data_IF_958837720590
#
_entry.id   IF_958837720590
#
_cell.length_a   1.000
_cell.length_b   1.000
_cell.length_c   1.000
_cell.angle_alpha   90.00
_cell.angle_beta   90.00
_cell.angle_gamma   90.00
#
_symmetry.space_group_name_H-M   'P 1'
#
loop_
_entity.id
_entity.type
_entity.pdbx_description
1 polymer ?
#
# COMPACT_ATOMS: atom_id res chain seq x y z
N UNK A 1 43.31 41.81 2.64
CA UNK A 1 42.67 41.29 1.91
C UNK A 1 42.46 39.91 1.74
N UNK A 2 42.04 39.10 2.34
CA UNK A 2 41.45 37.23 1.69
C UNK A 2 40.05 37.45 2.15
N UNK A 3 39.77 37.45 0.90
CA UNK A 3 38.28 36.56 0.80
C UNK A 3 38.44 35.27 1.18
N UNK A 4 37.76 34.81 2.27
CA UNK A 4 37.52 33.58 2.26
C UNK A 4 36.34 32.84 1.80
N UNK A 5 36.04 32.55 0.98
CA UNK A 5 34.85 31.43 0.58
C UNK A 5 35.10 30.33 0.26
N UNK A 6 34.21 29.34 0.92
CA UNK A 6 33.62 28.12 0.82
C UNK A 6 32.95 27.55 1.95
N UNK A 7 31.71 27.85 2.09
CA UNK A 7 30.63 27.01 2.85
C UNK A 7 30.09 26.46 1.49
N UNK A 8 29.57 25.06 0.87
CA UNK A 8 29.46 24.77 0.12
C UNK A 8 27.82 24.87 0.42
N UNK A 9 27.12 25.72 -0.67
CA UNK A 9 25.72 26.30 -0.68
C UNK A 9 25.06 24.67 -1.83
N UNK A 10 24.69 23.61 -0.15
CA UNK A 10 24.01 22.82 -0.65
C UNK A 10 22.51 23.27 -1.86
N UNK A 11 22.18 23.48 -2.78
CA UNK A 11 21.53 23.52 -3.30
C UNK A 11 20.07 23.11 -2.97
N UNK A 12 19.12 23.38 -2.06
CA UNK A 12 18.01 23.13 -1.55
C UNK A 12 16.95 23.29 -2.56
N UNK A 13 16.26 22.47 -3.31
CA UNK A 13 14.83 22.61 -4.06
C UNK A 13 13.93 23.81 -3.54
N UNK A 14 13.18 24.40 -4.31
CA UNK A 14 12.03 25.58 -3.64
C UNK A 14 11.16 24.53 -3.54
N UNK A 15 10.96 23.16 -3.53
CA UNK A 15 10.05 22.24 -3.43
C UNK A 15 9.83 21.61 -2.10
N UNK A 16 10.17 22.60 -0.97
CA UNK A 16 10.20 21.91 0.58
C UNK A 16 9.08 20.89 0.48
N UNK A 17 7.55 21.12 0.33
CA UNK A 17 6.30 20.12 0.58
C UNK A 17 6.66 19.61 -0.57
N UNK A 18 6.72 17.79 -0.22
CA UNK A 18 6.72 16.99 -1.01
C UNK A 18 5.40 16.07 -0.14
N UNK A 19 5.06 15.70 -1.17
CA UNK A 19 3.50 15.08 -0.94
C UNK A 19 4.21 13.29 -1.33
N UNK A 20 3.69 12.58 -0.32
CA UNK A 20 4.02 11.00 -0.39
C UNK A 20 2.54 10.44 -1.12
N UNK A 21 1.51 11.33 -0.76
CA UNK A 21 0.18 10.20 -1.66
C UNK A 21 -0.08 11.97 -2.62
N UNK A 22 -0.65 11.68 -3.72
CA UNK A 22 -0.55 12.31 -5.25
C UNK A 22 -1.12 13.35 -4.83
N UNK A 23 -1.32 14.78 -4.91
CA UNK A 23 -2.44 15.70 -4.79
C UNK A 23 -3.39 15.70 -5.47
N UNK A 24 -2.91 14.60 -6.75
CA UNK A 24 -3.59 15.17 -7.99
C UNK A 24 -5.22 14.10 -7.62
N UNK A 25 -4.70 12.91 -6.92
CA UNK A 25 -5.60 11.69 -5.98
C UNK A 25 -6.06 12.20 -4.45
N UNK A 26 -5.63 12.30 -3.68
CA UNK A 26 -6.39 13.43 -3.03
C UNK A 26 -7.62 14.42 -3.26
N UNK A 27 -7.64 14.86 -4.53
CA UNK A 27 -8.04 16.31 -5.20
C UNK A 27 -9.64 15.17 -5.28
N UNK A 28 -9.83 13.67 -5.54
CA UNK A 28 -10.80 13.04 -5.85
C UNK A 28 -11.67 12.95 -4.64
N UNK A 29 -10.97 13.52 -3.58
CA UNK A 29 -11.90 13.62 -2.65
C UNK A 29 -12.02 14.52 -1.65
N UNK A 30 -12.09 15.52 -2.30
CA UNK A 30 -11.51 17.20 -2.11
C UNK A 30 -13.75 17.68 -1.52
N UNK A 31 -13.54 18.20 -0.97
CA UNK A 31 -15.06 18.82 -0.01
C UNK A 31 -15.67 19.83 -1.27
N UNK A 32 -16.62 19.62 -1.38
CA UNK A 32 -17.41 19.88 -2.91
C UNK A 32 -17.18 20.09 -4.32
N UNK A 33 -15.97 19.02 -4.42
CA UNK A 33 -15.03 18.81 -5.36
C UNK A 33 -14.25 20.43 -5.51
N UNK A 34 -13.91 20.92 -5.19
CA UNK A 34 -13.33 22.04 -4.68
C UNK A 34 -11.72 22.15 -4.92
N UNK A 35 -11.25 20.77 -4.57
CA UNK A 35 -9.63 20.76 -5.36
C UNK A 35 -8.96 21.41 -4.53
N UNK A 36 -9.33 21.88 -3.28
CA UNK A 36 -8.46 22.68 -2.25
C UNK A 36 -8.74 22.02 -1.13
N UNK A 37 -10.14 22.00 -0.32
CA UNK A 37 -10.46 21.51 0.98
C UNK A 37 -10.41 19.74 1.01
N UNK A 38 -10.05 19.34 2.36
CA UNK A 38 -10.43 17.92 2.17
C UNK A 38 -10.71 17.61 3.59
N UNK A 39 -11.81 16.68 3.81
CA UNK A 39 -12.31 16.39 5.03
C UNK A 39 -10.79 14.88 5.79
N UNK A 40 -10.58 15.58 7.20
CA UNK A 40 -9.76 14.23 7.69
C UNK A 40 -9.93 13.88 8.71
N UNK A 41 -9.56 12.75 9.16
CA UNK A 41 -9.37 12.15 10.39
C UNK A 41 -8.55 11.54 10.61
N UNK A 42 -7.58 11.99 11.56
CA UNK A 42 -6.74 11.82 12.83
C UNK A 42 -6.99 10.97 13.60
N UNK A 43 -6.18 9.52 13.59
CA UNK A 43 -6.54 8.95 14.28
C UNK A 43 -6.08 8.67 15.98
N UNK A 44 -4.55 9.07 15.81
CA UNK A 44 -3.78 9.58 17.07
C UNK A 44 -4.24 10.68 18.17
N UNK A 45 -4.99 11.69 17.58
CA UNK A 45 -5.54 12.70 18.22
C UNK A 45 -7.34 12.15 18.12
N UNK A 46 -7.87 11.44 17.79
CA UNK A 46 -9.24 10.52 17.64
C UNK A 46 -10.22 12.25 16.80
N UNK A 47 -9.15 13.09 16.00
CA UNK A 47 -10.08 14.73 15.51
C UNK A 47 -10.44 14.47 14.46
N UNK A 48 -11.69 14.84 14.52
CA UNK A 48 -12.73 15.27 13.16
C UNK A 48 -12.25 16.71 12.17
N UNK A 49 -11.88 16.55 11.55
CA UNK A 49 -11.59 18.26 10.71
C UNK A 49 -12.24 18.16 9.32
N UNK A 50 -13.58 18.48 9.34
CA UNK A 50 -14.12 18.51 7.90
C UNK A 50 -13.74 19.09 6.74
N UNK A 51 -12.83 20.06 7.20
CA UNK A 51 -12.29 21.26 6.51
C UNK A 51 -10.63 21.68 6.42
N UNK A 52 -9.69 20.63 5.94
CA UNK A 52 -8.61 20.66 6.21
C UNK A 52 -7.86 21.20 4.71
N UNK A 53 -6.89 22.22 4.91
CA UNK A 53 -5.72 22.56 3.54
C UNK A 53 -5.58 21.38 2.58
N UNK A 54 -6.18 20.87 1.87
CA UNK A 54 -5.51 19.49 0.66
C UNK A 54 -4.15 19.72 0.68
N UNK A 55 -3.80 21.03 0.10
CA UNK A 55 -1.90 21.12 -0.34
C UNK A 55 -1.10 20.95 1.01
N UNK A 56 -1.59 20.92 1.78
CA UNK A 56 -0.70 20.08 3.34
C UNK A 56 -0.86 18.60 3.96
N UNK A 57 -1.56 17.97 3.25
CA UNK A 57 -1.77 16.66 3.78
C UNK A 57 -0.67 15.55 2.51
N UNK A 58 -1.14 14.47 3.75
CA UNK A 58 -0.05 13.52 3.25
C UNK A 58 1.29 13.85 2.33
N UNK A 59 1.91 14.91 3.16
CA UNK A 59 3.07 15.38 2.81
C UNK A 59 4.12 15.72 4.01
N UNK A 60 5.42 15.98 3.66
CA UNK A 60 6.25 16.28 4.66
C UNK A 60 7.45 16.85 3.78
N UNK A 61 8.28 17.95 4.89
CA UNK A 61 9.14 18.73 4.11
C UNK A 61 10.16 17.45 3.94
N UNK A 62 10.89 17.95 2.81
CA UNK A 62 11.97 17.06 1.48
C UNK A 62 11.56 15.95 2.64
N UNK A 63 10.59 15.36 1.70
CA UNK A 63 10.06 13.77 2.23
C UNK A 63 11.60 12.53 1.43
N UNK A 64 11.53 13.21 0.14
CA UNK A 64 12.37 12.75 -0.79
C UNK A 64 13.67 12.98 -1.30
N UNK A 65 13.93 14.09 0.10
CA UNK A 65 15.37 14.91 -0.38
C UNK A 65 15.02 16.07 -0.59
N UNK A 66 16.37 16.99 -0.68
CA UNK A 66 16.50 18.14 -1.08
C UNK A 66 16.96 18.78 -2.00
N UNK A 67 17.59 17.71 -3.01
CA UNK A 67 18.55 18.32 -4.40
C UNK A 67 17.07 18.01 -5.58
N UNK A 68 15.84 17.60 -4.77
CA UNK A 68 14.31 17.93 -6.05
C UNK A 68 14.20 17.31 -6.92
N UNK A 69 15.06 16.02 -7.43
CA UNK A 69 15.17 15.42 -8.25
C UNK A 69 14.18 14.09 -8.52
N UNK A 70 14.11 13.70 -7.44
CA UNK A 70 12.67 12.58 -6.97
C UNK A 70 11.51 12.99 -7.19
N UNK A 71 11.83 15.07 -6.55
CA UNK A 71 10.23 15.08 -6.76
C UNK A 71 10.00 16.16 -8.47
N UNK A 72 11.08 16.15 -9.03
CA UNK A 72 11.12 16.36 -10.42
C UNK A 72 10.47 15.16 -11.60
N UNK A 73 10.92 14.13 -11.13
CA UNK A 73 10.45 12.97 -11.74
C UNK A 73 9.07 11.99 -11.99
N UNK A 74 8.80 12.45 -9.94
CA UNK A 74 7.52 12.65 -9.80
C UNK A 74 6.47 13.13 -10.54
N UNK A 75 6.36 14.36 -10.94
CA UNK A 75 5.77 15.75 -11.09
C UNK A 75 5.48 14.51 -12.60
N UNK A 76 6.75 14.33 -13.68
CA UNK A 76 6.29 13.82 -15.07
C UNK A 76 5.09 12.66 -14.85
N UNK A 77 5.76 12.04 -14.01
CA UNK A 77 4.98 10.48 -13.63
C UNK A 77 3.42 11.03 -13.25
N UNK A 78 3.39 11.88 -12.57
CA UNK A 78 1.73 12.63 -11.77
C UNK A 78 1.41 12.69 -13.16
N UNK A 79 1.82 13.64 -14.35
CA UNK A 79 0.77 14.25 -15.39
C UNK A 79 0.30 13.08 -16.13
N UNK A 80 1.34 12.07 -16.45
CA UNK A 80 0.50 10.82 -16.85
C UNK A 80 -0.89 10.18 -16.52
N UNK A 81 -0.67 9.92 -14.85
CA UNK A 81 -1.15 9.25 -13.95
C UNK A 81 -2.75 10.18 -13.84
N UNK A 82 -2.06 11.31 -13.50
CA UNK A 82 -3.76 12.33 -13.50
C UNK A 82 -5.06 12.04 -14.85
N UNK A 83 -4.01 12.29 -15.73
CA UNK A 83 -4.87 11.83 -16.84
C UNK A 83 -5.65 10.65 -17.11
N UNK A 84 -4.60 9.58 -16.79
CA UNK A 84 -5.44 8.22 -16.94
C UNK A 84 -6.42 8.13 -15.83
N UNK A 85 -6.26 8.35 -15.02
CA UNK A 85 -7.07 8.49 -13.78
C UNK A 85 -8.31 9.30 -13.69
N UNK A 86 -7.79 10.15 -14.12
CA UNK A 86 -9.41 11.43 -14.33
C UNK A 86 -10.10 11.13 -15.31
N UNK A 87 -9.36 10.23 -16.82
CA UNK A 87 -10.06 9.62 -17.73
C UNK A 87 -11.42 8.46 -17.12
N UNK A 88 -10.72 7.64 -16.46
CA UNK A 88 -11.07 6.58 -15.76
C UNK A 88 -12.62 7.15 -15.01
N UNK A 89 -12.22 8.07 -13.90
CA UNK A 89 -13.85 8.72 -13.07
C UNK A 89 -14.73 9.39 -13.83
N UNK A 90 -14.21 9.74 -15.01
CA UNK A 90 -14.83 10.80 -15.95
C UNK A 90 -16.03 9.54 -16.68
N UNK A 91 -15.38 8.86 -17.73
CA UNK A 91 -15.99 7.95 -18.28
C UNK A 91 -16.61 6.22 -17.55
N UNK A 92 -15.99 5.88 -16.31
CA UNK A 92 -16.11 4.56 -15.65
C UNK A 92 -15.71 3.45 -16.73
N UNK A 93 -14.48 3.86 -16.98
CA UNK A 93 -13.90 3.19 -18.43
C UNK A 93 -12.50 2.42 -18.08
N UNK A 94 -12.06 1.52 -17.58
CA UNK A 94 -11.08 0.89 -17.85
C UNK A 94 -10.44 0.99 -18.80
N UNK A 95 -9.00 1.18 -18.86
CA UNK A 95 -7.65 0.40 -20.23
C UNK A 95 -7.75 -0.85 -20.31
N UNK A 96 -7.96 -0.95 -21.58
CA UNK A 96 -7.68 -2.10 -22.10
C UNK A 96 -6.70 -3.03 -22.07
N UNK A 97 -6.50 -4.14 -21.50
CA UNK A 97 -5.48 -5.19 -20.98
C UNK A 97 -4.37 -4.89 -22.04
N UNK A 98 -3.06 -5.07 -21.17
CA UNK A 98 -1.77 -5.15 -22.11
C UNK A 98 -1.86 -3.85 -22.70
N UNK A 99 -2.54 -3.06 -22.49
CA UNK A 99 -2.33 -0.99 -23.35
C UNK A 99 -1.34 -0.42 -22.43
N UNK A 100 -0.64 0.33 -23.03
CA UNK A 100 0.18 1.79 -21.93
C UNK A 100 -0.34 1.74 -20.90
N UNK A 101 -1.66 2.78 -21.26
CA UNK A 101 -2.99 2.81 -20.00
C UNK A 101 -3.13 1.81 -19.27
N UNK A 102 -2.87 0.00 -19.30
CA UNK A 102 -2.95 -0.64 -18.54
C UNK A 102 -2.17 -0.56 -17.68
N UNK A 103 -0.49 -0.45 -18.06
CA UNK A 103 0.52 -0.32 -17.70
C UNK A 103 0.76 0.78 -16.33
N UNK A 104 -0.04 1.68 -17.05
CA UNK A 104 0.20 3.10 -16.01
C UNK A 104 -0.56 3.08 -15.21
N UNK A 105 -1.54 2.43 -15.04
CA UNK A 105 -2.62 1.96 -14.10
C UNK A 105 -2.28 1.02 -13.36
N UNK A 106 -1.17 -0.05 -13.59
CA UNK A 106 -0.85 -0.67 -12.60
C UNK A 106 0.82 0.00 -11.88
N UNK A 107 1.01 1.06 -12.31
CA UNK A 107 2.29 2.12 -11.87
C UNK A 107 1.74 2.61 -10.63
N UNK A 108 0.37 3.34 -11.31
CA UNK A 108 -0.10 3.81 -10.19
C UNK A 108 -0.63 3.18 -9.09
N UNK A 109 -1.04 2.10 -9.10
CA UNK A 109 -1.36 0.71 -7.81
C UNK A 109 -0.05 1.36 -7.18
N UNK A 110 1.07 0.24 -7.46
CA UNK A 110 2.45 0.00 -6.90
C UNK A 110 3.25 1.43 -6.37
N UNK A 111 3.10 2.21 -7.66
CA UNK A 111 4.08 3.55 -6.79
C UNK A 111 3.06 4.41 -5.78
N UNK A 112 1.84 4.10 -5.63
CA UNK A 112 1.12 4.91 -4.64
C UNK A 112 1.66 4.21 -3.06
N UNK A 113 1.51 2.76 -3.35
CA UNK A 113 1.92 1.71 -2.30
C UNK A 113 3.49 1.90 -1.61
N UNK A 114 4.38 1.79 -2.75
CA UNK A 114 5.71 2.30 -2.57
C UNK A 114 6.39 3.47 -1.75
N UNK A 115 5.77 4.68 -1.85
CA UNK A 115 6.24 5.72 -1.50
C UNK A 115 5.57 6.76 -0.59
N UNK A 116 5.04 5.52 0.44
CA UNK A 116 4.57 6.29 1.98
C UNK A 116 5.53 6.00 3.00
N UNK A 117 5.13 7.05 3.81
CA UNK A 117 6.23 6.82 5.19
C UNK A 117 6.01 5.24 5.97
N UNK A 118 4.79 5.08 5.51
CA UNK A 118 4.72 3.70 6.19
C UNK A 118 5.63 2.27 5.52
N UNK A 119 5.99 2.71 4.26
CA UNK A 119 6.51 1.58 3.62
C UNK A 119 8.50 2.23 3.89
N UNK A 120 8.86 2.84 3.77
CA UNK A 120 9.71 3.46 4.43
C UNK A 120 10.07 3.18 5.38
N UNK A 121 9.17 3.21 6.54
CA UNK A 121 9.65 3.09 8.09
C UNK A 121 9.38 1.04 8.36
N UNK A 122 8.28 0.24 7.36
CA UNK A 122 9.06 -1.31 7.24
C UNK A 122 10.71 -1.71 6.75
N UNK A 123 10.94 -0.54 5.94
CA UNK A 123 12.40 -1.09 5.30
C UNK A 123 13.56 -0.54 6.10
N UNK A 124 13.12 0.43 7.24
CA UNK A 124 14.26 1.06 8.13
C UNK A 124 13.72 -0.21 9.15
N UNK A 125 12.91 -0.62 9.65
CA UNK A 125 12.47 -1.40 10.70
C UNK A 125 13.48 -3.02 10.32
N UNK A 126 13.44 -3.19 9.08
CA UNK A 126 13.92 -4.59 8.56
C UNK A 126 15.50 -4.46 8.33
N UNK A 127 16.19 -3.36 8.39
CA UNK A 127 17.23 -3.09 7.82
C UNK A 127 17.78 -2.93 9.56
N UNK A 128 17.55 -2.44 10.36
CA UNK A 128 17.81 -1.84 11.63
C UNK A 128 17.74 -3.48 12.59
N UNK A 129 16.93 -4.30 11.98
CA UNK A 129 16.93 -5.98 12.55
C UNK A 129 18.23 -6.93 12.17
N UNK A 130 17.95 -6.90 10.75
CA UNK A 130 19.18 -7.44 9.79
C UNK A 130 20.71 -7.11 10.18
N UNK A 131 20.77 -5.58 10.65
CA UNK A 131 22.14 -4.80 11.37
C UNK A 131 22.65 -5.53 12.20
N UNK A 132 21.10 -6.11 13.50
CA UNK A 132 21.40 -6.67 15.45
C UNK A 132 22.19 -7.89 14.59
N UNK A 133 21.53 -8.71 13.46
CA UNK A 133 22.52 -10.34 13.51
C UNK A 133 23.47 -10.24 13.25
N UNK A 134 23.46 -9.01 12.29
CA UNK A 134 25.09 -9.28 11.28
C UNK A 134 25.95 -8.55 12.04
N UNK A 135 26.14 -8.00 13.82
CA UNK A 135 26.80 -7.52 14.44
C UNK A 135 26.85 -8.76 15.32
N UNK A 136 26.24 -9.83 15.72
CA UNK A 136 26.72 -11.30 16.52
C UNK A 136 27.45 -12.22 15.57
N UNK A 137 27.41 -11.66 14.37
CA UNK A 137 27.93 -12.67 13.30
C UNK A 137 29.15 -12.38 12.88
N UNK A 138 29.58 -11.77 12.99
CA UNK A 138 30.45 -10.72 11.72
C UNK A 138 32.37 -10.60 12.36
N UNK A 139 33.39 -11.10 11.89
CA UNK A 139 34.31 -11.23 11.44
C UNK A 139 34.87 -10.51 10.47
N UNK A 140 34.12 -10.24 9.36
CA UNK A 140 33.86 -9.89 8.25
C UNK A 140 33.62 -8.70 7.79
N UNK A 141 34.52 -7.39 7.73
CA UNK A 141 33.01 -6.03 8.02
C UNK A 141 32.50 -5.12 6.89
N UNK A 142 32.78 -6.29 5.80
CA UNK A 142 32.74 -5.64 4.30
C UNK A 142 30.99 -5.61 3.79
N UNK A 143 30.30 -6.63 4.09
CA UNK A 143 29.02 -7.08 4.03
C UNK A 143 28.02 -5.88 5.01
N UNK A 144 28.42 -5.83 6.24
CA UNK A 144 27.68 -4.88 6.92
C UNK A 144 27.70 -3.79 6.47
N UNK A 145 28.53 -2.74 6.48
CA UNK A 145 28.85 -1.60 6.36
C UNK A 145 27.80 -1.42 4.91
N UNK A 146 27.44 -2.04 4.02
CA UNK A 146 26.61 -1.97 2.85
C UNK A 146 25.29 -1.75 3.21
N UNK A 147 24.93 -2.54 3.94
CA UNK A 147 23.53 -2.60 4.49
C UNK A 147 23.07 -1.46 6.13
N UNK A 148 24.43 -1.16 5.99
CA UNK A 148 24.19 -0.32 7.35
C UNK A 148 23.99 1.01 7.38
N UNK A 149 24.09 1.62 5.51
CA UNK A 149 24.13 3.20 5.43
C UNK A 149 22.82 3.36 4.36
N UNK A 150 21.80 2.54 3.99
CA UNK A 150 21.19 3.30 3.40
C UNK A 150 20.07 4.68 4.32
N UNK A 151 20.38 5.78 3.20
CA UNK A 151 19.43 6.83 3.86
C UNK A 151 18.30 6.89 3.52
N UNK A 152 17.33 7.67 4.13
CA UNK A 152 15.39 7.51 4.36
C UNK A 152 15.66 7.96 2.43
N UNK A 153 16.38 8.45 1.41
CA UNK A 153 15.99 8.80 0.36
C UNK A 153 16.79 7.89 -0.62
N UNK A 154 17.84 6.94 0.17
CA UNK A 154 18.09 5.66 -1.33
C UNK A 154 17.05 4.96 -0.73
N UNK A 155 16.41 4.93 0.01
CA UNK A 155 15.19 3.59 0.50
C UNK A 155 14.39 3.81 -0.77
N UNK A 156 13.89 5.33 -0.53
CA UNK A 156 13.12 5.83 -1.75
C UNK A 156 13.33 6.00 -3.01
N UNK A 157 14.17 6.14 -3.62
CA UNK A 157 14.80 5.79 -5.37
C UNK A 157 15.05 4.39 -5.45
N UNK A 158 15.50 3.76 -4.25
CA UNK A 158 15.35 2.19 -4.53
C UNK A 158 13.73 1.52 -5.01
N UNK A 159 12.86 1.90 -3.42
CA UNK A 159 11.24 1.92 -4.04
C UNK A 159 10.41 2.03 -5.29
N UNK A 160 11.45 3.55 -5.30
CA UNK A 160 10.41 4.40 -6.75
C UNK A 160 10.96 3.42 -8.24
N UNK A 161 12.33 2.83 -8.06
CA UNK A 161 13.22 1.93 -9.29
C UNK A 161 12.59 0.65 -9.25
N UNK A 162 11.57 -0.10 -8.11
CA UNK A 162 11.43 -1.25 -8.46
C UNK A 162 9.70 -0.74 -9.02
N UNK A 163 9.16 0.27 -8.82
CA UNK A 163 7.81 0.26 -9.34
C UNK A 163 7.84 -0.29 -10.99
N UNK A 164 8.39 0.06 -11.49
CA UNK A 164 8.19 -0.89 -12.99
C UNK A 164 8.57 -2.18 -13.18
N UNK A 165 9.30 -2.78 -11.91
CA UNK A 165 9.41 -4.46 -11.80
C UNK A 165 8.16 -4.95 -11.43
N UNK A 166 7.67 -4.49 -10.11
CA UNK A 166 6.46 -4.44 -9.47
C UNK A 166 5.47 -4.71 -10.16
N UNK A 167 5.44 -3.59 -11.10
CA UNK A 167 4.07 -3.71 -11.86
C UNK A 167 3.68 -4.37 -13.19
N UNK A 168 5.21 -5.00 -13.75
CA UNK A 168 5.31 -6.22 -14.48
C UNK A 168 4.63 -7.47 -13.38
N UNK A 169 5.02 -7.89 -12.41
CA UNK A 169 4.96 -8.58 -11.20
C UNK A 169 3.57 -8.98 -10.93
N UNK A 170 2.62 -7.97 -11.28
CA UNK A 170 0.65 -7.96 -11.08
C UNK A 170 0.15 -7.76 -12.49
N UNK A 171 1.02 -7.90 -13.56
CA UNK A 171 0.77 -7.52 -15.02
C UNK A 171 -0.73 -8.63 -15.31
N UNK A 172 -0.81 -9.49 -14.57
CA UNK A 172 -1.75 -11.05 -14.74
C UNK A 172 -2.81 -10.35 -14.08
N UNK A 173 -3.24 -9.83 -13.19
CA UNK A 173 -4.20 -9.19 -12.10
C UNK A 173 -5.49 -8.83 -13.18
N UNK A 174 -6.45 -9.70 -12.88
CA UNK A 174 -7.28 -9.17 -13.18
C UNK A 174 -7.95 -7.36 -12.69
N UNK A 175 -8.64 -7.01 -13.10
CA UNK A 175 -8.97 -5.24 -12.70
C UNK A 175 -10.88 -4.51 -13.02
N UNK A 176 -11.27 -4.64 -12.30
CA UNK A 176 -12.79 -3.73 -12.01
C UNK A 176 -12.79 -2.60 -11.66
N UNK A 177 -13.54 -1.70 -11.95
CA UNK A 177 -14.36 -0.80 -11.08
C UNK A 177 -15.72 -1.24 -9.41
N UNK A 178 -15.39 -0.84 -8.92
CA UNK A 178 -16.45 -1.14 -7.89
C UNK A 178 -17.23 0.18 -7.81
N UNK A 179 -18.59 -0.30 -8.27
CA UNK A 179 -19.11 1.64 -7.83
C UNK A 179 -19.80 1.49 -6.60
N UNK A 180 -20.17 2.36 -5.83
CA UNK A 180 -21.03 2.53 -4.60
C UNK A 180 -22.59 3.40 -5.06
N UNK A 181 -23.35 2.50 -5.29
CA UNK A 181 -24.77 3.05 -5.11
C UNK A 181 -25.25 3.10 -3.71
N UNK A 182 -24.60 3.40 -2.59
CA UNK A 182 -25.27 3.18 -1.41
C UNK A 182 -25.10 4.82 -1.10
N UNK A 183 -25.67 4.72 0.41
CA UNK A 183 -25.92 7.04 0.20
C UNK A 183 -24.19 6.95 1.45
N UNK A 184 -23.38 5.82 1.70
CA UNK A 184 -22.26 5.80 2.76
C UNK A 184 -21.30 6.11 1.55
N UNK A 185 -19.99 7.49 1.81
CA UNK A 185 -19.01 7.62 0.56
C UNK A 185 -18.18 6.29 1.05
N UNK A 186 -16.97 5.63 -0.34
CA UNK A 186 -15.75 5.84 0.18
C UNK A 186 -14.73 6.75 0.62
N UNK A 187 -14.05 6.29 1.70
CA UNK A 187 -12.99 6.87 2.44
C UNK A 187 -11.62 6.68 1.78
N UNK A 188 -10.66 7.48 2.13
CA UNK A 188 -9.31 7.03 1.64
C UNK A 188 -8.15 7.64 2.37
N UNK A 189 -6.70 7.23 2.44
CA UNK A 189 -6.24 7.26 4.00
C UNK A 189 -4.65 7.70 3.27
N UNK A 190 -3.96 7.88 4.09
CA UNK A 190 -2.74 8.50 4.06
C UNK A 190 -1.80 7.28 3.48
N UNK A 191 -2.14 5.84 3.43
CA UNK A 191 -1.64 5.02 2.72
C UNK A 191 -2.84 4.37 1.82
N UNK A 192 -3.11 4.42 0.88
CA UNK A 192 -4.30 4.06 0.25
C UNK A 192 -4.62 3.27 -0.22
N UNK A 193 -3.56 2.68 -0.82
CA UNK A 193 -3.45 0.94 -1.36
C UNK A 193 -3.75 -0.18 -0.49
N UNK A 194 -4.61 -0.40 -0.51
CA UNK A 194 -4.75 -2.08 0.40
C UNK A 194 -4.43 -3.14 0.02
N UNK A 195 -3.31 -4.22 0.26
CA UNK A 195 -3.72 -5.47 -0.29
C UNK A 195 -4.61 -6.32 0.88
N UNK A 196 -5.03 -7.33 0.68
CA UNK A 196 -5.71 -8.32 1.15
C UNK A 196 -5.71 -9.43 0.21
N UNK A 197 -5.85 -10.53 1.37
CA UNK A 197 -5.93 -11.94 0.24
C UNK A 197 -7.14 -12.77 1.85
N UNK A 198 -8.24 -12.59 0.85
CA UNK A 198 -9.18 -13.47 1.41
C UNK A 198 -9.07 -15.05 1.65
N UNK A 199 -8.53 -15.19 0.50
CA UNK A 199 -8.01 -16.90 0.08
C UNK A 199 -7.12 -17.72 1.20
N UNK A 200 -6.01 -16.92 1.67
CA UNK A 200 -5.15 -17.38 2.15
C UNK A 200 -5.57 -16.97 3.78
N UNK A 201 -6.37 -15.96 3.72
CA UNK A 201 -6.52 -15.67 5.39
C UNK A 201 -7.69 -16.60 5.79
N UNK A 202 -8.63 -16.97 5.25
CA UNK A 202 -9.56 -18.08 5.35
C UNK A 202 -9.11 -19.36 5.85
N UNK A 203 -7.30 -19.72 5.58
CA UNK A 203 -6.47 -20.97 5.93
C UNK A 203 -5.74 -20.70 6.63
N UNK A 204 -5.61 -19.83 7.24
CA UNK A 204 -4.44 -19.43 8.65
C UNK A 204 -3.04 -19.67 7.74
N UNK A 205 -2.92 -19.40 6.33
CA UNK A 205 -1.93 -19.51 6.15
C UNK A 205 -1.01 -18.14 6.40
N UNK A 206 0.39 -19.10 6.68
CA UNK A 206 1.72 -18.24 7.65
C UNK A 206 1.36 -16.51 7.48
N UNK A 207 2.78 -16.06 8.19
CA UNK A 207 2.26 -14.54 8.79
C UNK A 207 1.83 -13.62 7.87
N UNK A 208 2.42 -13.76 6.54
CA UNK A 208 1.79 -12.67 5.70
C UNK A 208 1.38 -13.92 4.06
N UNK A 209 0.05 -12.52 4.04
CA UNK A 209 -0.58 -13.21 2.71
C UNK A 209 -0.98 -12.25 1.58
N UNK A 210 -0.17 -10.94 1.60
CA UNK A 210 -0.49 -10.43 0.68
C UNK A 210 1.01 -10.05 0.05
N UNK A 211 1.72 -10.78 -0.39
CA UNK A 211 2.58 -10.61 -1.30
C UNK A 211 2.49 -9.98 -2.37
N UNK A 212 3.09 -9.32 -3.31
CA UNK A 212 2.71 -8.83 -5.06
C UNK A 212 2.07 -10.12 -6.25
N UNK A 213 3.10 -11.32 -5.99
CA UNK A 213 3.47 -12.51 -6.46
C UNK A 213 2.07 -13.47 -5.76
N UNK A 214 1.34 -13.58 -4.60
CA UNK A 214 0.99 -14.17 -3.74
C UNK A 214 -0.25 -14.93 -4.57
N UNK A 215 -0.86 -16.04 -4.62
CA UNK A 215 -1.72 -16.22 -4.84
C UNK A 215 -2.65 -16.34 -3.98
N UNK A 216 -4.51 -15.65 -4.58
CA UNK A 216 -5.60 -14.97 -3.56
C UNK A 216 -4.92 -13.50 -3.50
N UNK A 217 -3.96 -12.56 -4.18
CA UNK A 217 -3.93 -11.21 -4.26
C UNK A 217 -5.35 -10.69 -4.60
N UNK A 218 -5.59 -9.66 -3.58
CA UNK A 218 -6.46 -8.05 -3.82
C UNK A 218 -5.69 -7.32 -3.36
N UNK A 219 -6.02 -6.11 -4.07
CA UNK A 219 -5.68 -5.24 -4.42
C UNK A 219 -6.72 -3.74 -4.32
N UNK A 220 -7.11 -3.25 -3.29
CA UNK A 220 -8.37 -2.02 -3.00
C UNK A 220 -7.57 -0.66 -3.38
N UNK A 221 -8.06 0.05 -3.76
CA UNK A 221 -8.02 1.96 -3.92
C UNK A 221 -8.68 2.87 -4.49
N UNK A 222 -10.01 3.24 -3.57
CA UNK A 222 -10.52 4.25 -3.26
C UNK A 222 -10.00 5.17 -4.43
N UNK A 223 -10.71 5.43 -5.65
CA UNK A 223 -10.56 6.78 -6.47
C UNK A 223 -10.85 7.85 -6.12
N UNK A 224 -12.50 7.53 -5.53
CA UNK A 224 -13.33 8.85 -5.53
C UNK A 224 -14.18 8.27 -4.10
N UNK A 225 -14.98 9.33 -3.29
CA UNK A 225 -15.92 8.91 -2.58
C UNK A 225 -17.19 7.42 -3.16
N UNK A 226 -16.94 7.23 -4.74
CA UNK A 226 -18.22 7.05 -5.43
C UNK A 226 -17.54 5.38 -6.39
N UNK A 227 -16.12 5.04 -6.11
CA UNK A 227 -15.25 4.17 -7.22
C UNK A 227 -14.31 3.74 -6.38
N UNK A 228 -13.97 2.77 -6.39
CA UNK A 228 -12.70 2.03 -5.51
C UNK A 228 -12.62 0.81 -6.54
N UNK A 229 -11.16 0.82 -7.28
CA UNK A 229 -10.93 -0.05 -8.07
C UNK A 229 -10.13 -1.00 -7.29
N UNK A 230 -10.30 -2.19 -7.81
CA UNK A 230 -10.24 -3.52 -7.99
C UNK A 230 -9.02 -4.01 -8.44
N UNK A 231 -8.01 -4.76 -7.83
CA UNK A 231 -6.84 -5.31 -8.69
C UNK A 231 -7.19 -6.83 -8.20
N UNK A 232 -7.21 -7.81 -8.73
CA UNK A 232 -7.54 -9.56 -8.01
C UNK A 232 -7.08 -10.88 -9.12
N UNK A 233 -6.98 -11.87 -8.43
CA UNK A 233 -6.20 -12.89 -8.65
C UNK A 233 -7.42 -13.48 -9.50
N UNK A 234 -7.68 -13.82 -10.46
CA UNK A 234 -9.35 -14.34 -11.36
C UNK A 234 -8.64 -15.62 -11.26
N UNK A 235 -7.78 -16.64 -11.00
CA UNK A 235 -7.26 -18.05 -10.78
C UNK A 235 -8.03 -18.50 -9.24
N UNK A 236 -8.51 -17.50 -8.27
CA UNK A 236 -9.23 -17.93 -7.29
C UNK A 236 -10.59 -16.81 -6.78
N UNK A 237 -10.75 -16.01 -7.34
CA UNK A 237 -12.23 -14.95 -7.29
C UNK A 237 -12.86 -14.54 -8.56
N UNK A 238 -13.75 -13.92 -8.35
CA UNK A 238 -14.85 -13.99 -9.29
C UNK A 238 -15.65 -12.81 -8.98
N UNK A 239 -15.36 -11.77 -9.36
CA UNK A 239 -16.33 -10.39 -9.16
C UNK A 239 -17.25 -9.50 -10.07
N UNK A 240 -18.48 -9.88 -9.30
CA UNK A 240 -19.45 -9.83 -10.83
C UNK A 240 -19.70 -10.63 -11.39
N UNK A 241 -20.22 -9.99 -12.84
CA UNK A 241 -19.61 -11.07 -14.16
C UNK A 241 -18.40 -10.88 -15.00
N UNK A 242 -18.35 -12.35 -15.76
CA UNK A 242 -17.16 -12.29 -16.18
C UNK A 242 -16.37 -11.11 -17.05
N UNK A 243 -17.30 -10.59 -17.76
CA UNK A 243 -17.43 -9.61 -19.29
C UNK A 243 -17.78 -8.16 -18.49
N UNK A 244 -18.23 -8.13 -17.42
CA UNK A 244 -18.48 -6.84 -16.35
C UNK A 244 -16.97 -6.52 -15.51
N UNK A 245 -16.61 -5.11 -16.31
CA UNK A 245 -15.81 -4.01 -16.24
C UNK A 245 -15.92 -3.04 -14.98
N UNK A 246 -17.32 -3.09 -14.62
CA UNK A 246 -18.07 -1.39 -14.01
C UNK A 246 -19.18 -2.96 -12.97
N UNK A 247 -18.87 -2.95 -11.44
CA UNK A 247 -19.34 -3.64 -10.81
C UNK A 247 -20.51 -2.50 -9.61
N UNK A 248 -21.95 -2.64 -9.66
CA UNK A 248 -22.13 -1.74 -8.62
C UNK A 248 -21.86 -2.28 -7.41
N UNK A 249 -22.33 -1.79 -5.85
CA UNK A 249 -22.07 -2.57 -5.30
C UNK A 249 -23.64 -1.62 -4.10
N UNK A 250 -24.51 -2.27 -3.78
CA UNK A 250 -25.58 -1.20 -3.49
C UNK A 250 -25.64 -2.19 -1.45
N UNK A 251 -25.03 -2.63 -1.42
CA UNK A 251 -24.94 -2.99 -0.13
C UNK A 251 -23.95 -2.46 0.80
N UNK A 252 -24.96 -1.90 1.92
CA UNK A 252 -23.74 -0.95 2.75
C UNK A 252 -22.84 -1.62 3.69
N UNK A 253 -23.13 -2.80 4.14
CA UNK A 253 -21.90 -3.97 4.59
C UNK A 253 -20.43 -3.70 3.97
N UNK A 254 -20.86 -3.61 2.19
CA UNK A 254 -19.38 -3.88 1.54
C UNK A 254 -18.74 -2.73 1.85
N UNK A 255 -19.23 -1.72 1.57
CA UNK A 255 -18.97 -0.22 1.95
C UNK A 255 -18.00 -0.21 3.14
N UNK A 256 -18.77 -0.02 4.06
CA UNK A 256 -18.60 -0.02 5.55
C UNK A 256 -17.35 -0.95 5.78
N UNK A 257 -17.32 -2.53 5.89
CA UNK A 257 -15.86 -3.06 5.33
C UNK A 257 -14.92 -2.57 4.64
N UNK A 258 -14.77 -1.98 3.30
CA UNK A 258 -13.51 -1.34 2.84
C UNK A 258 -13.60 -0.03 3.02
N UNK A 259 -14.33 0.59 3.89
CA UNK A 259 -13.62 1.80 4.61
C UNK A 259 -13.00 1.65 6.24
N UNK A 260 -13.70 0.62 6.75
CA UNK A 260 -12.78 -0.09 7.58
C UNK A 260 -10.86 -0.48 7.92
N UNK A 261 -11.00 -1.00 5.84
CA UNK A 261 -9.54 -1.59 5.61
C UNK A 261 -8.94 -0.17 5.56
N UNK A 262 -9.37 0.79 5.20
CA UNK A 262 -8.61 2.38 5.62
C UNK A 262 -7.85 2.32 6.56
N UNK A 263 -9.09 2.63 7.45
CA UNK A 263 -8.64 2.68 8.76
C UNK A 263 -7.39 1.73 9.28
N UNK A 264 -7.42 0.46 8.93
CA UNK A 264 -6.71 -0.72 9.23
C UNK A 264 -5.53 -0.31 8.44
N UNK A 265 -5.32 0.11 7.33
CA UNK A 265 -4.01 -0.34 6.56
C UNK A 265 -3.57 1.39 7.12
N UNK A 266 -3.68 2.57 7.33
CA UNK A 266 -3.80 3.45 7.46
C UNK A 266 -2.38 4.32 8.19
N UNK A 267 -1.63 5.14 8.39
CA UNK A 267 -0.61 5.60 8.96
C UNK A 267 -1.15 5.89 10.05
N UNK A 268 -1.79 7.27 9.72
CA UNK A 268 -2.41 8.02 10.75
C UNK A 268 -3.44 8.53 10.72
N UNK A 269 -3.75 9.21 9.14
CA UNK A 269 -4.96 9.85 8.40
C UNK A 269 -5.69 9.21 7.57
N UNK A 270 -7.28 9.24 7.95
CA UNK A 270 -8.27 9.12 6.98
C UNK A 270 -8.32 9.95 6.20
N UNK A 271 -9.23 10.63 4.94
CA UNK A 271 -9.60 11.53 4.20
C UNK A 271 -10.58 11.43 3.29
N UNK A 272 -11.32 12.08 3.70
CA UNK A 272 -12.68 11.83 2.64
C UNK A 272 -13.44 13.42 2.59
N UNK A 273 -14.70 13.49 1.12
CA UNK A 273 -15.17 14.43 1.05
C UNK A 273 -16.93 14.97 2.16
N UNK A 274 -16.59 15.69 1.68
CA UNK A 274 -18.12 16.29 2.51
C UNK A 274 -19.18 16.10 2.86
N UNK A 275 -19.35 13.86 1.77
CA UNK A 275 -20.48 13.28 2.36
C UNK A 275 -19.91 12.80 3.68
N UNK A 276 -19.15 12.63 4.28
CA UNK A 276 -18.87 12.06 5.52
C UNK A 276 -19.24 13.35 6.64
N UNK A 277 -20.29 12.65 7.52
CA UNK A 277 -20.21 13.16 8.81
C UNK A 277 -19.46 12.68 9.90
N UNK A 278 -18.80 13.42 10.76
CA UNK A 278 -18.26 12.92 12.13
C UNK A 278 -19.25 11.58 12.78
N UNK A 279 -19.82 11.46 12.90
CA UNK A 279 -21.23 10.21 13.54
C UNK A 279 -20.26 9.07 12.62
N UNK A 280 -20.50 9.29 11.19
CA UNK A 280 -20.24 8.03 10.51
C UNK A 280 -18.76 7.63 10.88
N UNK A 281 -17.57 8.50 10.70
CA UNK A 281 -16.33 8.58 10.78
C UNK A 281 -15.67 7.48 12.07
N UNK A 282 -16.66 8.44 12.87
CA UNK A 282 -16.09 7.73 14.90
C UNK A 282 -17.07 6.10 14.56
N UNK A 283 -17.68 6.05 14.06
CA UNK A 283 -18.62 5.09 14.35
C UNK A 283 -17.32 3.94 13.27
N UNK A 284 -17.06 4.49 12.03
CA UNK A 284 -16.31 3.25 11.41
C UNK A 284 -14.79 3.16 12.00
N UNK A 285 -14.26 4.12 12.83
CA UNK A 285 -13.10 4.08 13.93
C UNK A 285 -13.35 3.61 14.79
N UNK A 286 -14.64 3.24 15.56
CA UNK A 286 -14.89 2.47 16.41
C UNK A 286 -14.79 0.75 16.19
N UNK A 287 -15.64 0.74 15.47
CA UNK A 287 -15.58 -0.54 14.27
C UNK A 287 -13.92 -1.23 14.45
N UNK A 288 -13.08 -0.54 13.39
CA UNK A 288 -11.45 -0.79 13.54
C UNK A 288 -10.57 -1.14 14.22
N UNK A 289 -10.94 -0.47 15.53
CA UNK A 289 -10.38 -0.86 17.01
C UNK A 289 -10.62 -2.17 17.49
N UNK A 290 -11.58 -3.38 16.71
CA UNK A 290 -11.95 -4.49 17.27
C UNK A 290 -10.77 -5.38 16.27
N UNK A 291 -10.08 -4.72 14.89
CA UNK A 291 -9.11 -5.31 14.36
C UNK A 291 -7.33 -4.80 14.50
N UNK A 292 -6.41 -5.49 14.76
CA UNK A 292 -5.27 -5.39 14.40
C UNK A 292 -5.04 -4.26 13.66
N UNK A 293 -3.94 -3.46 13.64
CA UNK A 293 -3.05 -2.52 12.94
C UNK A 293 -2.36 -3.11 11.69
N UNK A 294 -2.54 -2.94 10.41
CA UNK A 294 -1.53 -3.67 9.86
C UNK A 294 -0.31 -3.06 9.48
N UNK A 295 0.55 -3.66 8.82
CA UNK A 295 1.27 -2.85 8.24
C UNK A 295 2.78 -2.91 9.26
N UNK A 296 2.82 -3.22 10.36
CA UNK A 296 3.96 -3.65 11.78
C UNK A 296 4.77 -4.72 11.34
N UNK A 297 5.99 -4.42 11.52
CA UNK A 297 7.03 -5.20 11.10
C UNK A 297 6.79 -6.63 12.29
N UNK A 298 6.89 -7.72 11.58
CA UNK A 298 7.23 -8.49 12.24
C UNK A 298 8.19 -9.67 11.79
N UNK A 299 9.16 -9.31 12.89
CA UNK A 299 10.84 -10.06 12.92
C UNK A 299 10.58 -11.43 13.78
N UNK A 300 10.96 -12.19 13.10
CA UNK A 300 11.17 -13.74 13.70
C UNK A 300 13.08 -14.54 13.68
N UNK A 301 13.51 -14.91 14.09
CA UNK A 301 14.50 -15.62 14.29
C UNK A 301 14.36 -16.91 14.23
N UNK A 302 15.00 -18.24 13.55
CA UNK A 302 15.05 -19.53 13.72
C UNK A 302 15.80 -20.17 13.62
N UNK A 303 15.51 -21.89 13.85
CA UNK A 303 16.68 -22.89 13.64
C UNK A 303 15.89 -23.71 12.95
N UNK A 304 16.67 -24.36 12.20
CA UNK A 304 16.27 -25.46 11.38
C UNK A 304 16.83 -26.96 12.67
N UNK A 305 15.88 -27.43 12.96
CA UNK A 305 16.03 -28.55 13.61
C UNK A 305 15.17 -30.05 13.20
N UNK A 306 16.41 -31.05 12.77
CA UNK A 306 16.00 -31.75 12.10
C UNK A 306 14.95 -31.86 10.40
N UNK A 307 15.11 -30.87 9.70
CA UNK A 307 14.49 -30.19 8.58
C UNK A 307 13.68 -29.30 9.10
N UNK A 308 12.87 -29.14 10.16
CA UNK A 308 11.70 -28.25 10.53
C UNK A 308 12.50 -26.97 11.44
N UNK A 309 11.69 -25.77 10.48
CA UNK A 309 11.90 -24.71 11.00
C UNK A 309 11.36 -24.51 12.96
N UNK A 310 12.26 -23.94 13.53
CA UNK A 310 11.89 -23.91 15.31
C UNK A 310 11.89 -22.06 15.02
N UNK A 311 10.94 -21.38 15.46
CA UNK A 311 10.87 -19.85 15.69
C UNK A 311 10.93 -20.04 17.16
N UNK A 312 11.77 -18.19 17.19
CA UNK A 312 11.73 -17.86 18.56
C UNK A 312 11.29 -16.07 18.29
N UNK A 313 11.00 -15.93 19.15
CA UNK A 313 10.60 -14.19 19.36
C UNK A 313 11.55 -13.41 19.80
N UNK A 314 12.38 -14.43 20.45
CA UNK A 314 14.07 -13.18 20.47
C UNK A 314 14.94 -14.46 20.10
N UNK A 315 16.45 -13.23 19.94
CA UNK A 315 17.15 -13.99 18.89
C UNK A 315 17.79 -15.26 20.06
N UNK A 316 18.19 -16.01 19.32
CA UNK A 316 19.01 -17.45 19.40
C UNK A 316 20.42 -17.66 19.66
N UNK A 317 21.23 -17.17 20.46
CA UNK A 317 22.69 -16.62 20.62
C UNK A 317 23.61 -17.96 20.03
N UNK A 318 23.54 -18.71 19.22
CA UNK A 318 24.18 -19.77 19.06
C UNK A 318 23.66 -20.79 17.73
N UNK A 319 24.74 -20.71 16.60
CA UNK A 319 24.63 -21.16 15.78
C UNK A 319 23.99 -20.96 14.51
N UNK A 320 23.90 -21.16 13.10
CA UNK A 320 23.14 -20.75 11.73
C UNK A 320 21.68 -21.02 12.10
N UNK A 321 21.65 -19.62 12.00
CA UNK A 321 20.13 -19.34 12.33
C UNK A 321 19.66 -18.46 11.09
N UNK A 322 17.98 -19.03 10.82
CA UNK A 322 17.63 -18.36 9.32
C UNK A 322 16.29 -16.83 10.26
N UNK A 323 16.51 -16.15 9.18
CA UNK A 323 15.84 -14.87 9.75
C UNK A 323 14.56 -14.74 8.71
N UNK A 324 13.04 -14.69 9.87
CA UNK A 324 11.94 -14.23 8.42
C UNK A 324 11.45 -13.12 9.33
N UNK A 325 11.27 -12.45 8.50
CA UNK A 325 10.65 -11.01 8.30
C UNK A 325 9.13 -10.89 7.22
N UNK A 326 8.02 -9.77 7.88
CA UNK A 326 7.15 -10.02 6.92
C UNK A 326 6.50 -8.81 8.28
N UNK A 327 5.25 -7.94 7.15
CA UNK A 327 4.73 -7.00 7.52
C UNK A 327 3.30 -7.78 8.00
N UNK A 328 2.58 -7.03 9.15
CA UNK A 328 1.05 -7.56 9.34
C UNK A 328 0.54 -7.29 8.28
N UNK A 329 -0.57 -7.98 7.96
CA UNK A 329 -1.56 -7.72 6.95
C UNK A 329 -2.59 -7.35 7.30
N UNK A 330 -3.46 -6.65 7.01
CA UNK A 330 -4.79 -6.62 7.00
C UNK A 330 -5.88 -7.69 6.74
N UNK A 331 -6.39 -7.70 8.09
CA UNK A 331 -7.53 -9.25 8.16
C UNK A 331 -8.67 -8.57 9.20
N UNK A 332 -9.60 -8.90 8.22
CA UNK A 332 -10.95 -8.72 9.20
C UNK A 332 -11.93 -9.86 8.57
N UNK A 333 -11.68 -10.87 7.99
CA UNK A 333 -12.55 -12.01 7.27
C UNK A 333 -13.17 -10.86 6.55
N UNK A 334 -13.05 -10.34 5.69
CA UNK A 334 -13.43 -9.58 4.67
C UNK A 334 -14.44 -10.47 3.47
N UNK A 335 -15.72 -9.68 4.06
CA UNK A 335 -16.84 -10.62 2.93
C UNK A 335 -18.01 -9.30 2.23
N UNK A 336 -17.40 -9.44 1.20
CA UNK A 336 -18.16 -8.44 -0.03
C UNK A 336 -18.99 -9.07 -0.90
N UNK A 337 -20.64 -8.60 -0.88
CA UNK A 337 -21.25 -9.54 -1.71
C UNK A 337 -21.22 -9.56 -3.15
N UNK A 338 -20.02 -8.82 -3.80
CA UNK A 338 -19.56 -8.57 -5.29
C UNK A 338 -18.54 -10.09 -5.20
N UNK A 339 -17.52 -10.24 -4.35
CA UNK A 339 -16.71 -10.76 -4.87
C UNK A 339 -16.69 -12.62 -3.75
N UNK A 340 -16.79 -13.40 -4.92
CA UNK A 340 -16.68 -15.06 -4.67
C UNK A 340 -15.89 -15.72 -5.11
N UNK A 341 -15.14 -17.06 -4.16
CA UNK A 341 -14.03 -17.90 -4.38
C UNK A 341 -14.66 -18.46 -5.37
N UNK A 342 -14.09 -18.99 -6.63
CA UNK A 342 -15.23 -19.58 -7.63
C UNK A 342 -14.35 -21.03 -7.74
N UNK A 343 -15.10 -22.24 -8.33
CA UNK A 343 -14.57 -23.38 -7.67
C UNK A 343 -13.21 -24.10 -8.04
N UNK A 344 -12.67 -23.52 -9.35
CA UNK A 344 -11.08 -23.66 -8.84
C UNK A 344 -10.20 -23.59 -7.89
N UNK A 345 -10.44 -22.12 -7.30
CA UNK A 345 -10.29 -21.41 -5.92
C UNK A 345 -10.32 -22.45 -4.89
N UNK A 346 -11.87 -23.07 -4.48
CA UNK A 346 -12.18 -23.68 -3.55
C UNK A 346 -11.40 -24.87 -3.55
N UNK A 347 -10.62 -25.65 -4.83
CA UNK A 347 -10.26 -26.81 -4.98
C UNK A 347 -8.84 -26.28 -5.04
N UNK A 348 -7.89 -25.42 -4.97
CA UNK A 348 -6.93 -25.39 -4.72
C UNK A 348 -5.98 -25.78 -3.85
N UNK A 349 -5.03 -26.61 -4.54
CA UNK A 349 -4.25 -27.15 -3.54
C UNK A 349 -3.37 -26.56 -3.23
N UNK A 350 -2.60 -26.15 -1.82
CA UNK A 350 -1.04 -25.40 -1.49
C UNK A 350 -0.36 -26.52 -2.03
N UNK A 351 0.88 -26.19 -2.11
CA UNK A 351 2.11 -26.17 -2.22
C UNK A 351 2.64 -26.59 -0.58
N UNK A 352 3.70 -27.49 -1.24
CA UNK A 352 4.60 -27.45 0.23
C UNK A 352 5.60 -26.29 1.08
N UNK A 353 5.58 -25.38 -0.32
CA UNK A 353 6.07 -24.10 -0.08
C UNK A 353 5.18 -23.33 0.70
N UNK A 354 6.39 -22.67 1.70
CA UNK A 354 5.60 -21.37 2.82
C UNK A 354 5.04 -20.51 1.90
N UNK A 355 5.23 -20.23 0.39
CA UNK A 355 4.92 -19.34 -0.19
C UNK A 355 4.29 -19.71 -1.50
N UNK A 356 3.31 -19.34 -1.44
CA UNK A 356 2.10 -19.62 -2.33
C UNK A 356 2.09 -18.79 -3.60
N UNK A 357 2.72 -18.59 -4.79
CA UNK A 357 2.98 -18.03 -5.74
C UNK A 357 1.83 -18.23 -6.83
N UNK A 358 1.22 -16.81 -7.46
CA UNK A 358 0.78 -17.26 -8.58
C UNK A 358 1.41 -18.01 -10.10
N UNK A 359 0.87 -18.51 -10.77
CA UNK A 359 1.70 -19.11 -11.70
C UNK A 359 2.38 -18.21 -12.39
N UNK A 360 1.44 -17.10 -12.93
CA UNK A 360 2.37 -16.10 -13.74
C UNK A 360 3.49 -15.21 -13.49
N UNK A 361 3.60 -15.48 -11.92
CA UNK A 361 4.57 -15.06 -11.14
C UNK A 361 6.01 -15.56 -11.15
N UNK A 362 5.96 -16.82 -11.58
CA UNK A 362 6.70 -17.85 -11.37
C UNK A 362 7.65 -18.17 -12.39
N UNK A 363 6.79 -17.60 -14.27
CA UNK A 363 7.45 -17.84 -15.11
C UNK A 363 7.54 -16.08 -15.28
#
# INVERSE_FOLDING_TARGET
MIATVNWTDIMNTDKKNQHYVPKFYLRNFSFENNRKQIGLFNLENECFIPKAKLKTQASKNFFYGRDGVIEDNLAGIEGRLSRLISGILVNNSLPRCNSQEHFDLLEFAVLTDMRTPTRLKQIQQINNELMKFSSDEIENGDLVEQLTLMSSEDILKMNINNVSRIAGDIKDLSYKLLINETPKPFITSDYPVVRYNQFLEERNHLPSNTGYGFVGLQIFIPLNSRITLILYDEGIYKIGHRQQKVVPISNLKDIEQLNILQFINCFSTVYFNHEVNEAYIKSLFNKSKSYERANNVLFKSGKVIDNQPIFSESYMESGDNFIFHNDKDCELNLDLSVIKVHSKGKRYKMTESEVQLRKSFKN
#
